data_IF_758322790172
#
_entry.id   IF_758322790172
#
_cell.length_a   1.000
_cell.length_b   1.000
_cell.length_c   1.000
_cell.angle_alpha   90.00
_cell.angle_beta   90.00
_cell.angle_gamma   90.00
#
_symmetry.space_group_name_H-M   'P 1'
#
loop_
_entity.id
_entity.type
_entity.pdbx_description
1 polymer ?
#
# COMPACT_ATOMS: atom_id res chain seq x y z
N UNK A 1 -17.07 -9.14 4.87
CA UNK A 1 -14.92 -8.83 4.78
C UNK A 1 -15.30 -7.57 3.62
N UNK A 2 -14.13 -6.67 3.96
CA UNK A 2 -13.85 -6.05 3.13
C UNK A 2 -12.36 -7.01 2.18
N UNK A 3 -12.39 -6.73 1.45
CA UNK A 3 -11.73 -7.82 0.32
C UNK A 3 -10.66 -6.53 0.01
N UNK A 4 -9.94 -6.86 -1.39
CA UNK A 4 -9.14 -6.25 -2.06
C UNK A 4 -9.94 -6.84 -3.70
N UNK A 5 -10.95 -5.81 -4.43
CA UNK A 5 -11.49 -6.04 -5.04
C UNK A 5 -11.25 -5.91 -6.44
N UNK A 6 -10.09 -5.23 -6.90
CA UNK A 6 -9.08 -4.71 -7.82
C UNK A 6 -7.76 -3.60 -7.65
N UNK A 7 -7.26 -3.61 -8.51
CA UNK A 7 -6.00 -3.33 -8.42
C UNK A 7 -5.47 -2.48 -9.71
N UNK A 8 -4.36 -1.31 -9.56
CA UNK A 8 -4.27 -0.50 -10.97
C UNK A 8 -3.31 0.55 -10.78
N UNK A 9 -3.43 1.58 -11.73
CA UNK A 9 -2.29 3.02 -11.21
C UNK A 9 -3.46 3.42 -11.65
N UNK A 10 -3.55 4.97 -10.65
CA UNK A 10 -4.33 6.30 -10.60
C UNK A 10 -3.04 7.42 -10.68
N UNK A 11 -3.55 8.31 -11.60
CA UNK A 11 -2.85 9.41 -11.62
C UNK A 11 -3.44 10.29 -10.60
N UNK A 12 -2.67 11.00 -9.16
CA UNK A 12 -2.81 11.73 -8.61
C UNK A 12 -2.33 13.17 -8.74
N UNK A 13 -3.23 14.18 -8.23
CA UNK A 13 -2.62 15.20 -8.51
C UNK A 13 -1.33 15.55 -7.43
N UNK A 14 -0.24 16.02 -8.23
CA UNK A 14 0.95 16.60 -7.49
C UNK A 14 1.80 15.16 -7.81
N UNK A 15 1.95 14.38 -8.43
CA UNK A 15 2.44 13.58 -8.59
C UNK A 15 3.42 13.40 -9.69
N UNK A 16 4.59 12.82 -10.26
CA UNK A 16 5.20 12.63 -11.21
C UNK A 16 4.74 11.88 -12.82
N UNK A 17 3.98 10.89 -12.01
CA UNK A 17 3.97 9.73 -12.50
C UNK A 17 2.27 9.43 -12.19
N UNK A 18 1.97 8.20 -12.90
CA UNK A 18 0.64 7.26 -11.96
C UNK A 18 1.13 6.51 -11.24
N UNK A 19 0.27 6.55 -10.51
CA UNK A 19 1.15 5.10 -8.86
C UNK A 19 -0.14 4.03 -8.78
N UNK A 20 1.06 2.78 -8.24
CA UNK A 20 0.28 2.25 -7.70
C UNK A 20 -0.40 2.15 -6.68
N UNK A 21 -2.31 1.71 -7.24
CA UNK A 21 -3.40 1.18 -5.69
C UNK A 21 -3.91 0.12 -5.70
N UNK A 22 -4.39 0.39 -5.04
CA UNK A 22 -5.87 -1.20 -4.36
C UNK A 22 -7.30 -0.70 -4.59
N UNK A 23 -8.24 -1.05 -4.89
CA UNK A 23 -9.70 -1.14 -4.47
C UNK A 23 -9.77 -1.90 -3.24
N UNK A 24 -10.19 -1.17 -1.95
CA UNK A 24 -11.25 -2.07 -0.34
C UNK A 24 -12.44 -1.33 -0.64
N UNK A 25 -13.21 -1.81 -0.83
CA UNK A 25 -14.66 -1.13 -1.09
C UNK A 25 -14.98 -0.35 -1.85
N UNK A 26 -15.34 0.60 -1.28
CA UNK A 26 -15.81 2.01 -2.80
C UNK A 26 -14.62 2.79 -2.30
N UNK A 27 -13.34 2.67 -1.58
CA UNK A 27 -12.48 3.49 -1.49
C UNK A 27 -11.22 3.35 -2.14
N UNK A 28 -10.13 3.89 -2.57
CA UNK A 28 -9.22 3.77 -3.53
C UNK A 28 -7.80 3.89 -2.72
N UNK A 29 -6.99 3.66 -2.38
CA UNK A 29 -5.67 3.40 -1.39
C UNK A 29 -4.50 3.36 -2.66
N UNK A 30 -3.54 4.59 -2.69
CA UNK A 30 -2.19 5.22 -3.33
C UNK A 30 -1.68 4.50 -2.72
N UNK A 31 -0.88 2.88 -2.09
CA UNK A 31 0.03 1.95 -1.98
C UNK A 31 1.42 2.60 -1.39
N UNK A 32 1.63 3.78 -2.55
CA UNK A 32 2.70 4.12 -2.29
C UNK A 32 4.36 3.13 -2.86
N UNK A 33 3.71 2.55 -3.32
CA UNK A 33 4.72 1.61 -4.37
C UNK A 33 5.60 1.91 -5.20
N UNK A 34 6.83 1.81 -5.19
CA UNK A 34 7.63 2.31 -6.24
C UNK A 34 7.95 1.23 -7.46
N UNK A 35 8.51 1.15 -8.30
CA UNK A 35 8.90 0.66 -9.33
C UNK A 35 9.52 -0.38 -9.63
N UNK A 36 10.59 -0.66 -8.78
CA UNK A 36 11.79 -1.48 -8.53
C UNK A 36 11.23 -2.62 -7.16
N UNK A 37 10.22 -2.24 -6.47
CA UNK A 37 9.48 -3.36 -5.58
C UNK A 37 8.09 -3.67 -5.69
N UNK A 38 8.26 -5.03 -5.29
CA UNK A 38 6.96 -5.90 -5.15
C UNK A 38 6.63 -4.95 -3.91
N UNK A 39 4.41 -6.20 -4.28
CA UNK A 39 4.45 -5.94 -3.50
C UNK A 39 3.00 -6.99 -3.34
N UNK A 40 2.70 -7.06 -1.60
CA UNK A 40 1.82 -8.00 -1.33
C UNK A 40 0.68 -6.62 -0.53
N UNK A 41 -0.54 -7.34 -0.62
CA UNK A 41 -1.57 -6.44 0.20
C UNK A 41 -2.61 -7.47 0.43
N UNK A 42 -3.00 -7.03 1.45
CA UNK A 42 -4.49 -7.76 2.23
C UNK A 42 -5.54 -7.01 3.26
N UNK A 43 -6.20 -7.24 3.72
CA UNK A 43 -6.88 -6.66 4.44
C UNK A 43 -7.19 -7.43 5.84
N UNK A 44 -7.19 -6.95 6.71
CA UNK A 44 -6.95 -7.82 8.47
C UNK A 44 -7.36 -6.54 9.39
N UNK A 45 -8.72 -6.86 10.43
CA UNK A 45 -9.18 -6.06 11.12
C UNK A 45 -9.67 -4.46 10.66
N UNK A 46 -9.95 -4.50 9.73
CA UNK A 46 -10.36 -3.33 9.07
C UNK A 46 -9.27 -2.17 8.63
N UNK A 47 -8.04 -2.31 8.43
CA UNK A 47 -7.05 -2.41 8.02
C UNK A 47 -6.68 -2.58 6.46
N UNK A 48 -6.28 -1.86 5.37
CA UNK A 48 -5.28 -2.30 4.74
C UNK A 48 -4.02 -2.60 5.07
N UNK A 49 -3.48 -3.72 5.01
CA UNK A 49 -1.78 -4.34 4.95
C UNK A 49 -1.24 -4.16 3.80
N UNK A 50 0.01 -3.69 4.27
CA UNK A 50 0.61 -3.19 2.41
C UNK A 50 2.10 -3.36 2.58
N UNK A 51 2.68 -4.84 2.03
CA UNK A 51 4.14 -5.10 2.26
C UNK A 51 5.21 -4.47 0.84
N UNK A 52 5.83 -3.71 0.87
CA UNK A 52 6.63 -3.19 -0.48
C UNK A 52 8.21 -3.73 0.46
N UNK A 53 8.19 -4.59 -1.16
CA UNK A 53 9.47 -5.30 -0.87
C UNK A 53 10.27 -4.77 -2.08
N UNK A 54 12.04 -4.31 -2.19
CA UNK A 54 12.89 -4.15 -2.69
C UNK A 54 14.04 -4.56 -2.21
N UNK A 55 15.19 -4.35 -3.32
CA UNK A 55 16.15 -4.93 -2.61
C UNK A 55 16.81 -3.87 -1.49
N UNK A 56 17.39 -4.35 -0.30
CA UNK A 56 17.86 -3.46 0.63
C UNK A 56 17.48 -2.77 1.28
N UNK A 57 15.60 -3.15 1.15
CA UNK A 57 14.41 -2.43 1.67
C UNK A 57 13.06 -2.89 1.40
N UNK A 58 12.70 -3.06 2.74
CA UNK A 58 11.22 -3.55 2.78
C UNK A 58 9.97 -2.70 3.66
N UNK A 59 9.09 -2.29 3.68
CA UNK A 59 8.29 -1.57 4.15
C UNK A 59 7.06 -1.72 4.60
N UNK A 60 6.65 -2.21 5.32
CA UNK A 60 5.28 -2.39 6.17
C UNK A 60 4.73 -1.01 6.30
N UNK A 61 3.05 -0.83 5.34
CA UNK A 61 1.85 0.47 5.73
C UNK A 61 1.29 0.05 5.97
N UNK A 62 0.23 0.67 7.26
CA UNK A 62 -1.14 0.36 7.51
C UNK A 62 -2.23 1.53 7.12
N UNK A 63 -3.15 1.05 6.24
CA UNK A 63 -4.30 2.10 6.09
C UNK A 63 -5.32 1.77 6.84
N UNK A 64 -5.96 2.78 7.76
CA UNK A 64 -7.21 2.11 8.38
C UNK A 64 -8.50 2.76 7.31
N UNK A 65 -9.19 1.62 6.91
CA UNK A 65 -10.17 1.60 6.04
C UNK A 65 -11.34 2.26 6.31
N UNK A 66 -11.15 2.77 7.64
CA UNK A 66 -12.57 4.60 8.21
C UNK A 66 -11.91 5.73 7.15
N UNK A 67 -10.67 5.55 6.95
CA UNK A 67 -9.91 7.02 6.34
C UNK A 67 -10.40 7.92 5.10
N UNK A 68 -11.19 8.36 5.03
CA UNK A 68 -11.58 9.38 4.35
C UNK A 68 -10.70 9.73 3.12
N UNK A 69 -10.88 9.85 2.22
CA UNK A 69 -10.44 9.80 1.17
C UNK A 69 -9.85 11.32 0.16
N UNK A 70 -8.90 11.75 0.47
CA UNK A 70 -9.07 13.08 0.42
C UNK A 70 -8.00 13.12 -1.02
N UNK A 71 -7.41 13.13 -1.30
CA UNK A 71 -6.86 13.38 -2.58
C UNK A 71 -7.67 12.97 -4.12
N UNK A 72 -7.54 14.13 -4.90
CA UNK A 72 -8.20 13.93 -5.87
C UNK A 72 -7.29 13.36 -7.31
N UNK A 73 -7.99 12.31 -7.56
CA UNK A 73 -7.09 11.59 -8.69
C UNK A 73 -8.16 10.71 -10.04
N UNK A 74 -7.70 9.99 -10.98
CA UNK A 74 -8.42 9.87 -11.99
C UNK A 74 -7.37 7.89 -12.07
N UNK A 75 -8.48 7.10 -12.54
CA UNK A 75 -8.00 5.91 -12.47
C UNK A 75 -7.39 5.74 -13.89
N UNK A 76 -6.03 5.46 -14.18
CA UNK A 76 -5.30 4.90 -15.08
C UNK A 76 -5.24 3.44 -16.33
N UNK A 77 -4.86 2.53 -15.77
CA UNK A 77 -4.76 1.53 -16.23
C UNK A 77 -5.21 0.47 -15.27
N UNK A 78 -5.41 -1.04 -15.45
CA UNK A 78 -5.18 -1.94 -14.44
C UNK A 78 -6.48 -2.30 -14.05
N UNK A 79 -7.13 -1.43 -13.17
CA UNK A 79 -8.64 -1.25 -12.66
C UNK A 79 -9.88 -1.99 -13.87
N UNK A 80 -10.04 -3.21 -13.70
CA UNK A 80 -10.88 -4.11 -14.62
C UNK A 80 -12.12 -4.21 -14.53
N UNK A 81 -12.66 -4.10 -12.66
CA UNK A 81 -13.82 -4.07 -11.75
C UNK A 81 -14.04 -3.05 -11.61
N UNK A 82 -13.26 -1.72 -11.87
CA UNK A 82 -13.48 -0.74 -11.45
C UNK A 82 -14.11 0.70 -12.33
N UNK A 83 -15.49 1.20 -12.63
CA UNK A 83 -15.43 2.13 -13.82
C UNK A 83 -14.22 3.59 -13.91
N UNK A 84 -13.41 3.62 -15.25
CA UNK A 84 -12.80 5.13 -15.08
C UNK A 84 -13.66 6.30 -14.72
N UNK A 85 -13.90 6.85 -13.62
CA UNK A 85 -14.42 7.85 -13.12
C UNK A 85 -12.91 8.84 -12.35
N UNK A 86 -13.20 10.28 -12.19
CA UNK A 86 -12.53 10.57 -11.42
C UNK A 86 -12.75 9.91 -9.88
N UNK A 87 -11.57 10.23 -8.95
CA UNK A 87 -12.16 9.02 -7.95
C UNK A 87 -11.16 10.31 -6.52
N UNK A 88 -11.60 9.79 -5.57
CA UNK A 88 -10.87 10.29 -4.40
C UNK A 88 -10.49 9.23 -3.82
N UNK A 89 -9.04 9.91 -3.18
CA UNK A 89 -7.69 8.51 -3.39
C UNK A 89 -7.57 8.57 -1.57
N UNK A 90 -7.67 7.65 -0.52
CA UNK A 90 -6.53 7.65 0.19
C UNK A 90 -5.03 7.61 -0.21
N UNK A 91 -4.02 9.10 0.61
CA UNK A 91 -2.66 8.74 0.36
C UNK A 91 -2.27 7.85 1.11
N UNK A 92 -0.64 7.28 0.81
CA UNK A 92 0.25 6.78 1.35
C UNK A 92 0.87 8.11 2.49
N UNK A 93 0.49 9.18 2.31
CA UNK A 93 0.87 10.65 3.13
C UNK A 93 0.06 10.98 4.07
N UNK A 94 -1.32 10.23 3.91
CA UNK A 94 -2.22 11.15 4.99
C UNK A 94 -1.80 10.82 6.31
N UNK A 95 -2.71 11.80 7.18
CA UNK A 95 -2.53 11.32 8.71
C UNK A 95 -3.20 10.08 8.69
N UNK A 96 -2.97 9.26 9.94
CA UNK A 96 -3.09 7.99 10.70
C UNK A 96 -3.05 6.95 9.60
N UNK A 97 -2.08 7.00 8.30
CA UNK A 97 -1.01 6.33 8.19
C UNK A 97 0.45 5.63 8.42
N UNK A 98 0.15 4.49 9.17
CA UNK A 98 1.02 4.29 9.56
C UNK A 98 2.22 3.75 9.12
N UNK A 99 3.42 4.11 9.07
CA UNK A 99 4.71 2.66 8.17
C UNK A 99 5.91 2.69 9.40
N UNK A 100 6.06 1.12 8.94
CA UNK A 100 7.61 1.06 9.36
C UNK A 100 8.95 1.01 8.37
N UNK A 101 9.77 1.10 8.25
CA UNK A 101 10.60 0.83 7.10
C UNK A 101 12.16 0.10 7.97
N UNK A 102 12.04 -0.99 6.85
CA UNK A 102 13.70 -1.72 7.33
C UNK A 102 14.33 -1.76 6.19
N UNK A 103 15.41 -1.27 6.25
CA UNK A 103 16.49 -1.14 5.41
C UNK A 103 18.09 -1.20 5.62
N UNK A 104 19.22 -1.53 4.35
CA UNK A 104 20.62 -1.86 4.64
C UNK A 104 20.71 -3.21 6.26
N UNK A 105 21.64 -2.81 6.64
CA UNK A 105 22.07 -3.56 7.87
C UNK A 105 20.78 -4.55 8.31
N UNK A 106 19.69 -3.49 9.11
CA UNK A 106 19.04 -4.30 9.55
C UNK A 106 18.29 -5.68 8.69
N UNK A 107 18.14 -5.11 7.18
CA UNK A 107 17.42 -5.38 6.34
C UNK A 107 18.11 -7.06 6.15
N UNK A 108 18.96 -6.85 5.90
CA UNK A 108 20.07 -8.06 5.85
C UNK A 108 20.68 -8.97 7.04
N UNK A 109 20.73 -8.38 7.84
CA UNK A 109 20.76 -9.39 9.40
C UNK A 109 19.30 -9.91 9.45
N UNK A 110 18.10 -9.26 9.28
CA UNK A 110 17.12 -9.90 9.67
C UNK A 110 16.42 -10.85 8.85
N UNK A 111 17.18 -11.34 8.27
CA UNK A 111 16.84 -12.18 6.49
C UNK A 111 15.43 -11.66 6.34
N UNK A 112 15.22 -10.17 5.67
CA UNK A 112 13.83 -9.69 5.58
C UNK A 112 13.98 -9.56 4.00
N UNK A 113 14.66 -10.08 3.03
CA UNK A 113 15.04 -10.49 1.75
C UNK A 113 14.36 -11.99 1.28
N UNK A 114 14.33 -12.87 2.27
CA UNK A 114 13.98 -13.99 2.15
C UNK A 114 12.55 -14.94 3.31
N UNK A 115 11.90 -13.09 4.17
CA UNK A 115 11.15 -13.52 4.60
C UNK A 115 10.10 -13.45 4.13
N UNK A 116 8.37 -14.41 4.28
CA UNK A 116 7.15 -13.61 3.76
C UNK A 116 6.69 -12.66 4.33
N UNK A 117 5.65 -12.35 3.87
CA UNK A 117 4.82 -10.85 3.68
C UNK A 117 4.21 -11.17 5.49
N UNK A 118 3.21 -12.30 5.62
CA UNK A 118 2.94 -12.75 6.70
C UNK A 118 3.60 -12.30 8.39
N UNK A 119 4.72 -13.13 8.08
CA UNK A 119 6.06 -13.30 9.38
C UNK A 119 6.67 -11.91 9.28
N UNK A 120 6.78 -11.14 8.24
CA UNK A 120 7.31 -9.68 7.94
C UNK A 120 6.34 -9.08 9.09
N UNK A 121 5.12 -8.68 8.74
CA UNK A 121 3.87 -7.89 9.15
C UNK A 121 3.77 -8.69 10.76
N UNK A 122 3.88 -9.39 10.74
CA UNK A 122 4.05 -9.70 12.56
C UNK A 122 5.04 -9.67 13.57
N UNK A 123 6.38 -9.58 12.23
CA UNK A 123 7.55 -8.98 13.46
C UNK A 123 7.57 -7.89 13.27
N UNK A 124 7.31 -7.27 11.77
CA UNK A 124 7.89 -5.27 11.76
C UNK A 124 6.36 -4.58 12.74
N UNK A 125 5.52 -4.95 13.33
CA UNK A 125 4.17 -4.80 13.76
C UNK A 125 4.54 -5.03 15.44
N UNK A 126 5.17 -6.10 15.86
CA UNK A 126 5.18 -6.36 17.34
C UNK A 126 5.74 -5.11 18.14
N UNK A 127 4.88 -4.97 19.06
CA UNK A 127 5.44 -3.44 20.24
C UNK A 127 7.12 -3.95 20.38
N UNK A 128 7.88 -3.25 20.69
CA UNK A 128 9.25 -3.03 21.25
C UNK A 128 9.13 -2.86 22.67
#
# INVERSE_FOLDING_TARGET
MQEIQDSGKIWCKGTTGPVHAVRAGNKIFATGKEENQSIECWVDNGILCVDLHGVGIRLARKFPLDLEPTLSGSLFNGFTKTKHADVKIVSAKQDRVEERVVMSDTYTSGLFSTMNSQDFWALIWQDI
#
